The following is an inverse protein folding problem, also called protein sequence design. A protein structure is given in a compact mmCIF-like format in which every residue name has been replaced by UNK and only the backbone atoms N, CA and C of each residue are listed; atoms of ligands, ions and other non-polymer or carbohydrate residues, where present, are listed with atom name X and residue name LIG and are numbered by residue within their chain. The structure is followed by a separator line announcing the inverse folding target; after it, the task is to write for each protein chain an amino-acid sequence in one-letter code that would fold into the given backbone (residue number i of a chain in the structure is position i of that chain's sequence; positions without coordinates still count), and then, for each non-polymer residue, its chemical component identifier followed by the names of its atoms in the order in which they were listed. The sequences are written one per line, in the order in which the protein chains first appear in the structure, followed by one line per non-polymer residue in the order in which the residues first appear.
data_IF_110323380049
#
_entry.id   IF_110323380049
#
_cell.length_a   1.000
_cell.length_b   1.000
_cell.length_c   1.000
_cell.angle_alpha   90.00
_cell.angle_beta   90.00
_cell.angle_gamma   90.00
#
_symmetry.space_group_name_H-M   'P 1'
#
loop_
_entity.id
_entity.type
_entity.pdbx_description
1 polymer ?
#
# COMPACT_ATOMS: atom_id res chain seq x y z
N UNK A 1 -10.43 -13.48 3.74
CA UNK A 1 -11.44 -12.79 2.66
C UNK A 1 -10.58 -11.59 2.03
N UNK A 2 -11.16 -11.01 0.56
CA UNK A 2 -10.86 -10.01 0.09
C UNK A 2 -11.50 -8.13 0.26
N UNK A 3 -10.62 -7.55 0.87
CA UNK A 3 -11.65 -6.51 1.57
C UNK A 3 -11.58 -5.25 0.70
N UNK A 4 -11.33 -5.48 -0.35
CA UNK A 4 -10.15 -4.25 -1.54
C UNK A 4 -9.24 -4.45 -2.81
N UNK A 5 -9.18 -3.68 -3.31
CA UNK A 5 -8.10 -3.57 -4.61
C UNK A 5 -7.43 -2.39 -4.30
N UNK A 6 -6.03 -2.93 -5.24
CA UNK A 6 -4.89 -1.87 -4.81
C UNK A 6 -4.32 -1.74 -6.21
N UNK A 7 -3.42 -0.49 -6.25
CA UNK A 7 -2.85 -0.26 -7.19
C UNK A 7 -0.74 0.42 -7.13
N UNK A 8 0.08 -0.21 -7.01
CA UNK A 8 1.40 0.67 -7.51
C UNK A 8 1.32 1.25 -8.37
N UNK A 9 2.62 2.43 -8.03
CA UNK A 9 3.47 2.74 -8.86
C UNK A 9 4.63 3.28 -8.74
N UNK A 10 5.06 3.14 -9.32
CA UNK A 10 6.77 3.69 -9.28
C UNK A 10 6.83 4.64 -10.13
N UNK A 11 7.49 5.55 -9.15
CA UNK A 11 8.43 7.38 -10.06
C UNK A 11 9.64 7.52 -9.28
N UNK A 12 11.27 6.49 -10.45
CA UNK A 12 12.27 6.61 -9.36
C UNK A 12 12.55 5.10 -8.62
N UNK A 13 12.74 6.26 -6.96
CA UNK A 13 13.22 5.08 -6.20
C UNK A 13 11.90 5.30 -5.20
N UNK A 14 10.92 5.86 -5.58
CA UNK A 14 9.63 6.07 -4.51
C UNK A 14 8.80 4.77 -5.24
N UNK A 15 7.58 4.29 -4.69
CA UNK A 15 6.66 3.88 -4.98
C UNK A 15 5.33 4.41 -3.89
N UNK A 16 4.67 4.83 -4.77
CA UNK A 16 3.18 5.02 -4.19
C UNK A 16 1.97 3.71 -4.06
N UNK A 17 1.72 3.33 -3.47
CA UNK A 17 0.48 2.39 -3.20
C UNK A 17 -0.71 2.64 -2.70
N UNK A 18 -1.56 2.95 -3.40
CA UNK A 18 -2.93 2.94 -3.18
C UNK A 18 -4.10 1.97 -3.32
N UNK A 19 -4.34 1.92 -1.87
CA UNK A 19 -5.28 0.65 -1.38
C UNK A 19 -6.96 1.17 -1.38
N UNK A 20 -7.52 0.74 -2.15
CA UNK A 20 -8.87 1.66 -1.65
C UNK A 20 -9.89 -0.09 -1.51
N UNK A 21 -10.54 0.22 -0.32
CA UNK A 21 -11.62 -0.76 0.56
C UNK A 21 -12.93 -1.03 -0.72
N UNK A 22 -13.37 -2.39 -0.25
CA UNK A 22 -14.77 -2.34 -1.03
C UNK A 22 -15.78 -1.84 0.52
N UNK A 23 -15.26 -1.77 1.26
CA UNK A 23 -15.99 -1.02 2.79
C UNK A 23 -14.36 -0.09 3.68
N UNK A 24 -14.90 0.86 4.72
CA UNK A 24 -13.99 1.08 5.42
C UNK A 24 -12.92 0.10 6.41
N UNK A 25 -11.89 0.59 6.49
CA UNK A 25 -11.24 -0.70 6.64
C UNK A 25 -10.88 0.36 7.95
N UNK A 26 -10.75 -1.11 8.78
CA UNK A 26 -10.24 -1.07 10.48
C UNK A 26 -9.18 -0.17 10.79
N UNK A 27 -8.74 0.64 12.49
CA UNK A 27 -7.78 0.88 12.00
C UNK A 27 -6.25 -0.22 12.10
N UNK A 28 -6.93 -1.55 12.92
CA UNK A 28 -5.73 -2.41 12.43
C UNK A 28 -4.92 -2.72 11.08
N UNK A 29 -5.93 -3.17 10.36
CA UNK A 29 -5.75 -3.21 9.01
C UNK A 29 -4.88 -2.27 8.24
N UNK A 30 -5.18 -0.85 8.49
CA UNK A 30 -4.87 0.14 8.02
C UNK A 30 -3.25 0.17 8.67
N UNK A 31 -3.00 -0.06 9.91
CA UNK A 31 -1.85 0.13 10.09
C UNK A 31 -0.65 -0.81 9.76
N UNK A 32 -1.51 -2.35 9.11
CA UNK A 32 -0.66 -3.52 9.25
C UNK A 32 -0.18 -3.09 7.28
N UNK A 33 -0.93 -2.49 6.54
CA UNK A 33 -1.19 -1.76 5.47
C UNK A 33 0.15 -0.73 5.06
N UNK A 34 0.65 -0.16 6.35
CA UNK A 34 1.69 0.52 6.23
C UNK A 34 2.98 -0.73 5.93
N UNK A 35 3.41 -1.26 6.88
CA UNK A 35 4.59 -2.46 6.64
C UNK A 35 4.34 -3.52 5.30
N UNK A 36 3.32 -3.41 4.89
CA UNK A 36 2.74 -4.07 3.64
C UNK A 36 3.53 -3.27 2.38
N UNK A 37 3.16 -2.03 2.43
CA UNK A 37 3.16 -0.92 1.63
C UNK A 37 4.95 -0.63 1.24
N UNK A 38 6.15 -1.04 2.40
CA UNK A 38 7.28 -0.85 2.22
C UNK A 38 7.94 -1.98 1.73
N UNK A 39 7.15 -3.09 1.95
CA UNK A 39 7.45 -4.16 2.07
C UNK A 39 7.23 -4.73 0.13
N UNK A 40 6.46 -4.08 -0.88
CA UNK A 40 5.74 -4.09 -1.87
C UNK A 40 6.75 -3.39 -2.35
N UNK A 41 7.48 -2.26 -1.84
CA UNK A 41 8.08 -0.96 -2.66
C UNK A 41 10.31 -1.99 -2.40
N UNK A 42 10.19 -2.49 -1.85
CA UNK A 42 11.35 -3.39 -1.97
C UNK A 42 11.44 -4.43 -2.76
N UNK A 43 10.31 -5.09 -3.12
CA UNK A 43 10.66 -6.11 -3.85
C UNK A 43 9.96 -5.34 -5.16
N UNK A 44 9.56 -4.22 -5.37
CA UNK A 44 9.59 -3.30 -6.74
C UNK A 44 10.54 -2.57 -6.86
N UNK A 45 11.73 -3.09 -5.99
CA UNK A 45 13.47 -2.29 -6.39
C UNK A 45 13.01 -0.45 -5.96
N UNK A 46 12.15 -0.16 -5.12
CA UNK A 46 12.26 1.58 -4.75
C UNK A 46 12.32 1.25 -3.31
N UNK A 47 13.28 1.96 -2.76
CA UNK A 47 13.73 2.30 -1.35
C UNK A 47 12.52 2.90 -0.40
N UNK A 48 11.58 3.94 -0.94
CA UNK A 48 10.61 4.45 0.23
C UNK A 48 9.23 3.78 -0.51
N UNK A 49 8.12 3.59 0.20
CA UNK A 49 6.78 3.41 0.17
C UNK A 49 5.96 4.65 0.23
N UNK A 50 4.79 5.25 -0.40
CA UNK A 50 3.89 5.87 0.16
C UNK A 50 2.87 5.40 0.48
N UNK A 51 2.09 5.32 1.41
CA UNK A 51 0.63 4.43 1.19
C UNK A 51 -0.22 5.84 1.09
N UNK A 52 -1.42 5.28 0.56
CA UNK A 52 -2.76 6.11 0.66
C UNK A 52 -4.25 5.04 0.45
N UNK A 53 -4.66 5.40 1.84
CA UNK A 53 -6.07 4.61 1.79
C UNK A 53 -7.03 5.02 1.26
N UNK A 54 -7.41 5.01 0.33
CA UNK A 54 -9.19 5.45 0.00
C UNK A 54 -10.42 4.60 0.13
#
# INVERSE_FOLDING_TARGET
EIVGTWRARASGRRMEVTVTGFDALSAALRRALETEAQTVAEVRGAKEALLRVE
#
